data_IF_088782383314
#
_entry.id   IF_088782383314
#
_cell.length_a   1.000
_cell.length_b   1.000
_cell.length_c   1.000
_cell.angle_alpha   90.00
_cell.angle_beta   90.00
_cell.angle_gamma   90.00
#
_symmetry.space_group_name_H-M   'P 1'
#
loop_
_entity.id
_entity.type
_entity.pdbx_description
1 polymer ?
#
# COMPACT_ATOMS: atom_id res chain seq x y z
N UNK A 1 -13.22 2.60 -13.75
CA UNK A 1 -13.65 1.52 -13.41
C UNK A 1 -13.38 1.08 -12.69
N UNK A 2 -13.53 1.07 -11.11
CA UNK A 2 -13.09 0.01 -9.93
C UNK A 2 -13.60 -1.01 -10.33
N UNK A 3 -12.96 -2.51 -10.34
CA UNK A 3 -13.45 -3.73 -10.11
C UNK A 3 -12.69 -4.24 -9.01
N UNK A 4 -13.57 -4.43 -7.57
CA UNK A 4 -13.11 -5.19 -6.45
C UNK A 4 -13.84 -6.56 -6.77
N UNK A 5 -12.59 -7.53 -6.64
CA UNK A 5 -12.86 -8.92 -6.47
C UNK A 5 -12.08 -9.46 -5.10
N UNK A 6 -13.23 -9.88 -4.71
CA UNK A 6 -12.71 -10.76 -3.71
C UNK A 6 -11.95 -12.17 -4.27
N UNK A 7 -10.66 -12.93 -4.15
CA UNK A 7 -10.12 -13.79 -4.25
C UNK A 7 -9.53 -14.07 -2.89
N UNK A 8 -9.55 -15.50 -3.03
CA UNK A 8 -8.85 -16.00 -2.19
C UNK A 8 -7.45 -16.56 -2.84
N UNK A 9 -6.71 -15.09 -2.35
CA UNK A 9 -5.30 -15.91 -3.13
C UNK A 9 -4.08 -16.92 -2.24
N UNK A 10 -3.24 -17.68 -3.01
CA UNK A 10 -2.40 -18.81 -2.42
C UNK A 10 -1.45 -17.99 -1.00
N UNK A 11 -1.39 -16.66 -0.76
CA UNK A 11 -1.04 -16.30 -0.02
C UNK A 11 -1.99 -15.11 1.17
N UNK A 12 -3.18 -15.32 1.15
CA UNK A 12 -4.29 -14.79 2.10
C UNK A 12 -4.68 -13.32 1.70
N UNK A 13 -4.30 -12.91 0.75
CA UNK A 13 -5.05 -11.45 0.07
C UNK A 13 -6.19 -11.89 -0.33
N UNK A 14 -7.11 -11.38 0.45
CA UNK A 14 -8.52 -10.98 0.92
C UNK A 14 -9.45 -10.42 -0.39
N UNK A 15 -8.85 -9.90 -0.76
CA UNK A 15 -9.30 -8.25 -1.19
C UNK A 15 -8.33 -8.18 -2.60
N UNK A 16 -8.79 -8.70 -4.25
CA UNK A 16 -8.20 -8.04 -5.27
C UNK A 16 -8.57 -7.20 -5.91
N UNK A 17 -8.10 -5.30 -5.83
CA UNK A 17 -8.59 -4.53 -6.22
C UNK A 17 -7.69 -3.74 -7.79
N UNK A 18 -8.78 -3.80 -8.90
CA UNK A 18 -8.54 -3.42 -9.97
C UNK A 18 -8.99 -2.26 -10.44
N UNK A 19 -8.37 -1.31 -10.69
CA UNK A 19 -8.77 -0.02 -10.99
C UNK A 19 -8.52 0.72 -12.32
N UNK A 20 -9.17 0.77 -13.26
CA UNK A 20 -9.04 1.27 -14.77
C UNK A 20 -9.27 2.76 -14.72
N UNK A 21 -8.45 3.56 -14.93
CA UNK A 21 -8.66 4.85 -15.07
C UNK A 21 -8.63 5.49 -16.72
N UNK A 22 -10.12 5.49 -17.86
CA UNK A 22 -9.40 6.08 -18.64
C UNK A 22 -8.21 7.35 -19.11
N UNK A 23 -7.51 7.01 -20.19
CA UNK A 23 -6.52 8.14 -21.07
C UNK A 23 -7.20 9.08 -20.68
N UNK A 24 -8.67 9.78 -21.36
CA UNK A 24 -8.83 10.91 -21.31
C UNK A 24 -9.50 11.95 -19.99
N UNK A 25 -9.71 10.17 -18.91
CA UNK A 25 -10.34 10.63 -18.07
C UNK A 25 -9.67 12.23 -16.82
N UNK A 26 -10.42 13.31 -16.49
CA UNK A 26 -9.74 14.31 -16.15
C UNK A 26 -8.40 14.67 -16.68
N UNK A 27 -8.10 14.32 -18.16
CA UNK A 27 -6.89 14.55 -18.72
C UNK A 27 -5.78 15.89 -18.56
N UNK A 28 -6.91 17.24 -18.28
CA UNK A 28 -6.56 18.27 -17.70
C UNK A 28 -6.21 18.63 -15.93
N UNK A 29 -6.11 17.54 -15.17
CA UNK A 29 -5.50 17.37 -14.20
C UNK A 29 -4.70 16.53 -13.87
N UNK A 30 -4.30 16.74 -12.30
CA UNK A 30 -3.25 15.54 -11.75
C UNK A 30 -4.00 15.20 -10.90
N UNK A 31 -4.29 13.40 -11.01
CA UNK A 31 -4.28 12.33 -10.71
C UNK A 31 -3.47 12.20 -9.94
N UNK A 32 -3.68 12.07 -7.73
CA UNK A 32 -2.68 11.75 -7.27
C UNK A 32 -3.39 11.12 -6.37
N UNK A 33 -2.79 9.64 -5.46
CA UNK A 33 -3.50 9.52 -4.30
C UNK A 33 -2.64 8.32 -4.00
N UNK A 34 -3.50 6.93 -3.40
CA UNK A 34 -2.81 5.82 -2.69
C UNK A 34 -2.00 5.16 -3.88
N UNK A 35 -2.42 5.25 -5.30
CA UNK A 35 -1.83 4.89 -6.46
C UNK A 35 -0.93 5.40 -7.06
N UNK A 36 -0.22 6.60 -6.08
CA UNK A 36 0.61 7.31 -6.94
C UNK A 36 0.02 8.28 -7.88
N UNK A 37 1.04 9.22 -9.00
CA UNK A 37 0.35 10.19 -9.79
C UNK A 37 0.85 8.71 -11.09
N UNK A 38 -0.15 9.53 -11.73
CA UNK A 38 -0.12 9.07 -13.26
C UNK A 38 0.82 9.42 -14.24
N UNK A 39 2.23 9.35 -13.82
CA UNK A 39 3.05 10.32 -14.93
C UNK A 39 3.96 9.18 -15.36
N UNK A 40 3.95 8.00 -14.59
CA UNK A 40 4.42 6.93 -15.63
C UNK A 40 5.89 6.41 -14.89
N UNK A 41 6.31 7.82 -13.71
CA UNK A 41 7.58 7.46 -12.85
C UNK A 41 7.81 7.10 -11.67
N UNK A 42 8.33 6.39 -10.73
CA UNK A 42 8.43 6.18 -9.21
C UNK A 42 8.17 7.16 -8.89
N UNK A 43 8.62 8.37 -8.50
CA UNK A 43 9.12 9.54 -8.24
C UNK A 43 7.83 10.33 -7.29
N UNK A 44 7.10 9.74 -8.61
CA UNK A 44 5.37 10.06 -7.70
C UNK A 44 4.36 9.39 -6.64
N UNK A 45 5.04 7.99 -6.80
CA UNK A 45 4.17 6.92 -6.18
C UNK A 45 3.95 6.89 -5.35
N UNK A 46 4.41 7.90 -4.32
CA UNK A 46 4.56 7.94 -2.38
C UNK A 46 3.81 9.45 -2.73
N UNK A 47 2.25 9.61 -2.19
CA UNK A 47 1.73 10.84 -2.04
C UNK A 47 1.33 11.21 -0.74
N UNK A 48 0.66 12.12 0.21
CA UNK A 48 0.07 12.19 1.19
C UNK A 48 -1.55 12.35 0.28
N UNK A 49 -2.27 12.44 1.47
CA UNK A 49 -3.75 12.30 1.02
C UNK A 49 -4.24 13.67 0.31
N UNK A 50 -3.73 14.76 0.53
CA UNK A 50 -4.07 16.01 -0.11
C UNK A 50 -2.95 15.85 -1.61
N UNK A 51 -2.56 14.77 -2.01
CA UNK A 51 -1.50 14.89 -3.38
C UNK A 51 -0.12 15.26 -3.46
N UNK A 52 0.06 15.75 -2.18
CA UNK A 52 1.68 16.07 -2.14
C UNK A 52 2.73 14.97 -2.28
N UNK A 53 3.46 15.36 -2.96
CA UNK A 53 4.09 14.09 -3.75
C UNK A 53 5.29 13.72 -2.34
N UNK A 54 5.76 13.04 -1.71
CA UNK A 54 6.68 12.53 -0.71
C UNK A 54 7.82 11.75 -1.05
N UNK A 55 8.50 11.68 -0.70
CA UNK A 55 10.12 11.22 -1.36
C UNK A 55 9.65 9.65 -1.17
N UNK A 56 10.04 9.00 -2.06
CA UNK A 56 10.19 7.85 -2.28
C UNK A 56 11.40 7.15 -2.37
N UNK A 57 11.35 6.00 -1.09
CA UNK A 57 13.03 5.82 -1.06
C UNK A 57 13.91 5.13 -1.87
N UNK A 58 14.96 5.68 -2.61
CA UNK A 58 16.35 5.10 -3.19
C UNK A 58 16.61 3.45 -3.07
N UNK A 59 16.61 3.03 -1.69
CA UNK A 59 16.49 1.80 -1.33
C UNK A 59 15.27 1.10 -1.94
N UNK A 60 15.62 -0.14 -2.48
CA UNK A 60 14.24 -1.23 -2.58
C UNK A 60 13.92 -1.82 -1.20
N UNK A 61 14.69 -1.83 -0.57
CA UNK A 61 14.66 -2.57 1.01
C UNK A 61 13.18 -1.72 1.57
N UNK A 62 13.98 -0.82 1.73
CA UNK A 62 12.95 0.51 2.83
C UNK A 62 11.65 0.59 1.47
N UNK A 63 11.24 0.65 0.49
CA UNK A 63 10.06 0.80 -0.05
C UNK A 63 9.35 -0.49 0.11
N UNK A 64 9.64 -1.88 1.11
CA UNK A 64 8.52 -2.85 1.35
C UNK A 64 8.78 -3.16 3.09
N UNK A 65 9.97 -2.55 3.60
CA UNK A 65 10.00 -2.44 4.59
C UNK A 65 9.34 -1.64 5.79
N UNK A 66 9.87 -1.55 6.97
CA UNK A 66 9.03 -0.41 8.23
C UNK A 66 8.70 0.67 7.63
N UNK A 67 9.52 1.51 7.01
CA UNK A 67 9.59 2.78 6.18
C UNK A 67 8.28 2.49 5.13
N UNK A 68 8.25 1.59 4.29
CA UNK A 68 6.58 1.44 3.33
C UNK A 68 5.29 1.14 4.38
N UNK A 69 5.63 0.71 5.81
CA UNK A 69 4.55 0.37 6.60
C UNK A 69 4.00 1.35 7.16
N UNK A 70 5.44 1.88 7.43
CA UNK A 70 4.99 3.41 8.48
C UNK A 70 4.60 4.44 7.50
N UNK A 71 5.11 4.50 5.93
CA UNK A 71 4.37 5.25 4.84
C UNK A 71 2.82 5.48 4.88
N UNK A 72 2.66 3.80 4.99
CA UNK A 72 0.71 3.80 4.62
C UNK A 72 0.23 3.76 5.93
N UNK A 73 0.54 3.79 7.21
CA UNK A 73 0.19 4.04 8.34
C UNK A 73 -0.15 5.61 8.33
N UNK A 74 0.95 6.38 8.27
CA UNK A 74 0.75 7.63 8.45
C UNK A 74 0.19 8.38 7.63
N UNK A 75 -0.05 7.91 6.36
CA UNK A 75 -0.43 9.27 5.09
C UNK A 75 -2.09 8.38 4.90
N UNK A 76 -1.91 6.97 4.51
CA UNK A 76 -3.42 6.09 4.46
C UNK A 76 -4.49 5.23 5.14
N UNK A 77 -3.25 5.09 6.36
CA UNK A 77 -4.26 4.55 7.58
C UNK A 77 -5.79 5.58 7.79
N UNK A 78 -7.23 5.04 7.78
CA UNK A 78 -7.94 5.61 8.12
C UNK A 78 -8.43 5.50 9.88
N UNK A 79 -8.49 6.32 10.79
CA UNK A 79 -8.10 6.27 11.98
C UNK A 79 -9.58 6.73 13.02
N UNK A 80 -10.14 7.39 12.01
CA UNK A 80 -11.84 8.34 12.27
C UNK A 80 -12.33 6.91 11.77
N UNK A 81 -13.38 6.42 13.20
CA UNK A 81 -14.44 5.62 12.15
C UNK A 81 -15.38 6.47 11.56
N UNK A 82 -15.51 6.95 11.89
CA UNK A 82 -16.76 7.97 10.84
C UNK A 82 -16.15 8.57 9.47
N UNK A 83 -15.06 7.95 8.72
CA UNK A 83 -14.36 8.18 7.69
C UNK A 83 -14.74 6.83 7.15
N UNK A 84 -14.95 5.70 7.92
CA UNK A 84 -15.06 4.60 7.55
C UNK A 84 -16.10 4.37 6.23
N UNK A 85 -15.85 3.96 4.99
CA UNK A 85 -17.51 3.21 4.51
C UNK A 85 -17.26 1.99 4.49
N UNK A 86 -16.90 1.39 5.82
CA UNK A 86 -17.08 -0.12 5.61
C UNK A 86 -18.32 -0.90 6.21
N UNK A 87 -19.00 -1.06 6.21
CA UNK A 87 -19.91 -2.30 7.47
C UNK A 87 -19.70 -2.92 7.88
N UNK A 88 -19.82 -3.09 8.77
CA UNK A 88 -19.18 -3.81 10.05
C UNK A 88 -20.71 -5.41 10.29
N UNK A 89 -19.70 -6.35 10.02
CA UNK A 89 -20.64 -7.44 10.37
C UNK A 89 -21.46 -7.90 11.88
N UNK A 90 -22.52 -8.52 12.04
CA UNK A 90 -22.88 -8.93 13.45
C UNK A 90 -21.37 -9.25 14.23
N UNK A 91 -21.24 -7.89 15.54
CA UNK A 91 -19.90 -8.40 16.32
C UNK A 91 -18.76 -7.78 15.89
N UNK A 92 -19.01 -7.67 14.77
CA UNK A 92 -17.51 -6.66 14.02
C UNK A 92 -17.39 -5.25 14.37
N UNK A 93 -16.21 -3.87 14.75
CA UNK A 93 -16.60 -3.00 14.74
C UNK A 93 -15.00 -2.70 14.08
N UNK A 94 -15.08 -1.05 13.93
CA UNK A 94 -14.26 -0.24 13.45
C UNK A 94 -12.96 -0.81 14.47
N UNK A 95 -12.97 -0.53 15.57
CA UNK A 95 -11.89 -0.30 16.62
C UNK A 95 -11.66 -2.53 16.50
N UNK A 96 -12.26 -2.79 16.24
CA UNK A 96 -11.99 -4.36 16.07
C UNK A 96 -11.07 -4.73 14.64
N UNK A 97 -11.49 -4.17 13.88
CA UNK A 97 -10.15 -3.70 12.92
C UNK A 97 -9.50 -2.99 12.37
N UNK A 98 -9.44 -2.06 13.51
CA UNK A 98 -8.38 -1.22 13.33
C UNK A 98 -6.63 -1.57 13.51
N UNK A 99 -5.97 -1.93 13.28
CA UNK A 99 -4.71 -2.78 13.91
C UNK A 99 -3.31 -1.34 13.20
N UNK A 100 -3.78 -0.13 13.45
CA UNK A 100 -2.45 1.13 12.32
C UNK A 100 -2.07 1.48 13.73
N UNK A 101 -2.04 0.91 15.32
CA UNK A 101 -1.20 0.93 16.41
C UNK A 101 -0.30 0.06 16.51
N UNK A 102 -0.33 -0.79 15.57
CA UNK A 102 0.61 -2.14 15.47
C UNK A 102 2.14 -1.79 15.25
N UNK A 103 3.30 -2.40 16.06
CA UNK A 103 4.20 -1.99 15.50
C UNK A 103 4.23 -2.90 14.35
N UNK A 104 5.11 -2.41 13.20
CA UNK A 104 5.77 -3.07 12.34
C UNK A 104 6.73 -4.53 12.99
N UNK A 105 6.17 -5.95 12.24
CA UNK A 105 6.39 -7.04 12.99
C UNK A 105 7.22 -8.11 11.76
N UNK A 106 7.25 -7.39 10.48
CA UNK A 106 8.40 -7.79 9.74
C UNK A 106 9.92 -7.94 9.40
N UNK A 107 10.16 -9.02 8.73
CA UNK A 107 11.59 -9.38 8.94
C UNK A 107 12.56 -8.21 7.77
N UNK A 108 13.67 -7.82 8.50
CA UNK A 108 14.51 -7.24 7.81
C UNK A 108 15.00 -8.32 6.41
N UNK A 109 14.28 -7.97 5.34
CA UNK A 109 15.37 -8.34 4.50
C UNK A 109 16.29 -8.09 3.43
N UNK A 110 16.96 -7.63 4.60
CA UNK A 110 18.88 -7.35 4.23
C UNK A 110 19.26 -8.50 5.17
N UNK A 111 18.39 -8.76 5.78
CA UNK A 111 19.01 -10.17 7.43
C UNK A 111 18.65 -11.62 6.69
N UNK A 112 18.71 -11.98 5.72
CA UNK A 112 18.46 -13.08 4.65
C UNK A 112 19.90 -14.06 5.16
N UNK A 113 19.36 -15.69 5.17
CA UNK A 113 20.22 -16.40 4.84
C UNK A 113 21.44 -16.26 3.91
N UNK A 114 22.46 -16.79 3.18
CA UNK A 114 22.87 -16.57 2.57
C UNK A 114 22.79 -17.28 0.82
N UNK A 115 22.07 -18.65 1.96
CA UNK A 115 21.56 -19.49 0.70
C UNK A 115 20.13 -18.89 -0.11
N UNK A 116 19.69 -18.31 0.66
CA UNK A 116 18.25 -17.73 0.46
C UNK A 116 19.01 -16.57 -0.76
N UNK A 117 19.76 -16.02 -0.02
CA UNK A 117 20.65 -14.50 -1.01
C UNK A 117 21.06 -14.74 -2.19
N UNK A 118 22.22 -16.28 -1.89
CA UNK A 118 22.66 -16.87 -3.32
C UNK A 118 21.13 -17.71 -4.30
N UNK A 119 19.73 -17.64 -3.97
CA UNK A 119 18.94 -18.52 -4.60
C UNK A 119 18.01 -17.05 -5.95
N UNK A 120 18.09 -16.14 -4.47
CA UNK A 120 17.44 -15.02 -5.01
C UNK A 120 18.03 -13.82 -6.13
N UNK A 121 19.64 -14.03 -5.41
CA UNK A 121 20.31 -12.87 -6.38
C UNK A 121 20.15 -11.61 -6.58
N UNK A 122 20.21 -11.12 -7.37
CA UNK A 122 19.25 -9.56 -7.06
C UNK A 122 18.22 -9.76 -6.41
N UNK A 123 16.96 -10.23 -6.96
CA UNK A 123 15.53 -10.26 -6.60
C UNK A 123 15.73 -9.78 -4.96
N UNK A 124 14.87 -10.02 -4.70
CA UNK A 124 14.01 -9.53 -3.00
C UNK A 124 14.15 -10.76 -2.60
N UNK A 125 14.70 -11.32 -1.30
CA UNK A 125 15.40 -12.93 -0.75
C UNK A 125 14.34 -13.12 0.07
#
# INVERSE_FOLDING_TARGET
>A
DVDVRVSRGTFGCFLDVHVSVPGDYRADETLAGLLGRRDGGPDGDWSGRDGTPLPVPGDRYERRGETAYDYCVENWGIRDGDESVFVHGPGESFEGADGLDARYDGHDLRDVPEELALLCGDDLA
#
